data_IF_844979376127
#
_entry.id   IF_844979376127
#
_cell.length_a   1.000
_cell.length_b   1.000
_cell.length_c   1.000
_cell.angle_alpha   90.00
_cell.angle_beta   90.00
_cell.angle_gamma   90.00
#
_symmetry.space_group_name_H-M   'P 1'
#
loop_
_entity.id
_entity.type
_entity.pdbx_description
1 polymer ?
#
# COMPACT_ATOMS: atom_id res chain seq x y z
N UNK A 1 20.66 22.46 -46.27
CA UNK A 1 19.87 21.68 -45.73
C UNK A 1 20.09 21.67 -44.30
N UNK A 2 18.96 21.91 -42.95
CA UNK A 2 19.44 21.74 -42.09
C UNK A 2 18.95 19.97 -41.39
N UNK A 3 19.75 19.90 -41.04
CA UNK A 3 18.78 17.85 -40.82
C UNK A 3 17.39 18.43 -39.75
N UNK A 4 16.58 17.69 -40.38
CA UNK A 4 15.15 17.77 -39.07
C UNK A 4 15.49 16.66 -38.12
N UNK A 5 14.86 17.68 -37.12
CA UNK A 5 15.06 16.78 -35.97
C UNK A 5 14.86 15.64 -35.73
N UNK A 6 15.38 14.45 -35.66
CA UNK A 6 14.80 13.26 -34.89
C UNK A 6 13.76 13.18 -34.01
N UNK A 7 12.56 12.86 -34.21
CA UNK A 7 11.11 12.76 -33.34
C UNK A 7 12.12 12.02 -32.18
N UNK A 8 12.53 12.78 -31.20
CA UNK A 8 12.74 11.90 -29.63
C UNK A 8 11.55 11.13 -29.29
N UNK A 9 12.40 10.28 -29.07
CA UNK A 9 11.47 8.62 -28.57
C UNK A 9 10.56 9.38 -26.98
N UNK A 10 9.56 9.23 -27.13
CA UNK A 10 9.09 9.46 -25.71
C UNK A 10 9.90 8.72 -24.45
N UNK A 11 10.33 9.68 -23.57
CA UNK A 11 10.92 9.11 -22.29
C UNK A 11 9.84 8.21 -21.77
N UNK A 12 10.39 6.79 -21.52
CA UNK A 12 9.53 5.83 -20.86
C UNK A 12 8.85 6.31 -19.32
N UNK A 13 7.67 6.04 -18.95
CA UNK A 13 7.04 6.49 -17.80
C UNK A 13 6.12 5.59 -17.66
N UNK A 14 6.50 4.88 -16.66
CA UNK A 14 6.19 3.97 -15.49
C UNK A 14 5.31 4.35 -14.10
N UNK A 15 4.47 4.11 -13.95
CA UNK A 15 3.85 4.59 -13.05
C UNK A 15 3.25 3.13 -11.82
N UNK A 16 3.58 3.56 -10.59
CA UNK A 16 3.02 2.12 -9.45
C UNK A 16 2.27 3.02 -8.79
N UNK A 17 0.72 1.74 -9.04
CA UNK A 17 -0.10 2.72 -8.40
C UNK A 17 -0.47 1.43 -6.58
N UNK A 18 -0.64 1.99 -5.80
CA UNK A 18 -1.23 1.38 -4.22
C UNK A 18 -1.77 2.22 -3.81
N UNK A 19 -2.69 1.20 -3.23
CA UNK A 19 -3.85 1.36 -2.86
C UNK A 19 -4.03 1.91 -1.05
N UNK A 20 -4.22 3.12 -0.52
CA UNK A 20 -3.80 3.25 0.85
C UNK A 20 -4.15 2.60 1.75
N UNK A 21 -3.97 2.08 2.64
CA UNK A 21 -4.41 1.15 3.88
C UNK A 21 -5.49 0.25 3.01
N UNK A 22 -5.38 -0.13 2.35
CA UNK A 22 -6.58 -0.77 1.01
C UNK A 22 -7.49 -1.78 2.12
N UNK A 23 -7.61 -2.94 3.17
CA UNK A 23 -8.15 -3.23 4.20
C UNK A 23 -9.00 -3.16 4.92
N UNK A 24 -8.44 -1.77 4.83
CA UNK A 24 -8.81 -1.09 6.21
C UNK A 24 -9.69 -0.11 5.98
N UNK A 25 -9.18 0.77 5.02
CA UNK A 25 -10.13 1.56 4.16
C UNK A 25 -11.00 1.25 3.52
N UNK A 26 -11.01 -0.11 2.81
CA UNK A 26 -12.97 -0.39 2.90
C UNK A 26 -13.63 -0.72 4.18
N UNK A 27 -12.94 -1.00 4.55
CA UNK A 27 -14.14 -1.29 5.91
C UNK A 27 -14.53 -0.03 6.61
N UNK A 28 -13.90 0.89 6.73
CA UNK A 28 -14.02 2.13 7.19
C UNK A 28 -14.71 3.11 6.06
N UNK A 29 -15.21 2.99 4.59
CA UNK A 29 -16.46 3.12 4.24
C UNK A 29 -17.64 2.63 5.08
N UNK A 30 -17.73 1.27 5.58
CA UNK A 30 -18.51 0.97 5.91
C UNK A 30 -19.04 1.49 7.49
N UNK A 31 -18.21 1.88 7.88
CA UNK A 31 -17.80 1.98 9.89
C UNK A 31 -17.16 3.65 9.68
N UNK A 32 -17.96 4.80 9.11
CA UNK A 32 -17.21 5.96 8.96
C UNK A 32 -16.87 6.61 10.30
N UNK A 33 -17.80 6.52 11.11
CA UNK A 33 -17.46 6.73 12.46
C UNK A 33 -16.18 6.24 12.85
N UNK A 34 -15.78 5.29 12.53
CA UNK A 34 -13.85 4.90 13.00
C UNK A 34 -12.73 5.32 12.34
N UNK A 35 -13.04 6.76 11.26
CA UNK A 35 -12.06 7.55 10.24
C UNK A 35 -11.37 8.38 11.67
N UNK A 36 -10.18 8.09 11.42
CA UNK A 36 -8.86 9.22 12.04
C UNK A 36 -8.70 8.43 13.23
N UNK A 37 -9.52 6.77 13.67
CA UNK A 37 -8.72 6.31 14.89
C UNK A 37 -8.33 4.73 14.78
N UNK A 38 -6.90 4.35 15.30
CA UNK A 38 -6.37 3.21 15.41
C UNK A 38 -6.94 1.65 15.22
N UNK A 39 -7.40 1.42 13.51
CA UNK A 39 -7.95 0.23 13.63
C UNK A 39 -7.24 -0.55 12.50
N UNK A 40 -7.17 -1.73 13.39
CA UNK A 40 -6.55 -3.00 12.71
C UNK A 40 -7.31 -4.22 11.62
N UNK A 41 -6.99 -4.44 10.89
CA UNK A 41 -7.68 -5.37 10.31
C UNK A 41 -7.03 -6.91 10.50
N UNK A 42 -7.85 -7.96 10.52
CA UNK A 42 -7.11 -9.30 11.03
C UNK A 42 -7.90 -10.13 11.88
N UNK A 43 -7.55 -11.55 12.27
CA UNK A 43 -8.11 -12.05 13.38
C UNK A 43 -8.69 -13.26 12.89
N UNK A 44 -9.25 -14.01 13.05
CA UNK A 44 -10.12 -15.03 13.19
C UNK A 44 -11.64 -14.46 12.77
N UNK A 45 -11.93 -15.21 11.40
CA UNK A 45 -13.03 -14.26 10.49
C UNK A 45 -14.30 -14.71 11.00
N UNK A 46 -14.35 -15.79 11.51
CA UNK A 46 -15.71 -16.87 11.84
C UNK A 46 -16.48 -15.86 13.02
N UNK A 47 -15.95 -16.32 14.16
CA UNK A 47 -16.52 -15.51 15.29
C UNK A 47 -16.46 -13.90 15.58
N UNK A 48 -15.63 -13.53 15.03
CA UNK A 48 -15.35 -11.93 14.84
C UNK A 48 -16.91 -11.66 14.15
N UNK A 49 -16.90 -11.92 12.67
CA UNK A 49 -18.52 -11.82 11.73
C UNK A 49 -19.45 -12.13 12.46
N UNK A 50 -19.39 -13.14 13.00
CA UNK A 50 -20.90 -13.30 13.75
C UNK A 50 -20.89 -12.24 14.86
N UNK A 51 -20.08 -12.28 15.46
CA UNK A 51 -20.36 -10.87 16.47
C UNK A 51 -20.54 -9.31 16.11
N UNK A 52 -19.96 -9.33 15.01
CA UNK A 52 -20.31 -8.00 14.24
C UNK A 52 -21.58 -7.79 13.68
N UNK A 53 -21.87 -9.14 12.98
CA UNK A 53 -23.23 -8.69 12.51
C UNK A 53 -24.51 -9.13 13.48
N UNK A 54 -24.38 -9.41 14.84
CA UNK A 54 -25.47 -9.30 15.64
C UNK A 54 -25.64 -7.75 16.39
N UNK A 55 -24.52 -6.85 16.04
CA UNK A 55 -24.15 -5.76 16.56
C UNK A 55 -25.01 -4.98 15.13
N UNK A 56 -24.69 -5.10 14.11
CA UNK A 56 -25.25 -4.52 12.95
C UNK A 56 -27.00 -4.98 12.60
N UNK A 57 -27.37 -5.97 13.33
CA UNK A 57 -28.74 -6.36 13.34
C UNK A 57 -29.77 -5.23 13.19
N UNK A 58 -30.44 -4.38 12.45
CA UNK A 58 -31.55 -3.65 12.39
C UNK A 58 -30.86 -2.10 12.62
N UNK A 59 -29.58 -2.32 12.67
CA UNK A 59 -29.11 -0.39 12.97
C UNK A 59 -28.05 -0.58 11.83
N UNK A 60 -28.04 1.29 11.55
CA UNK A 60 -27.21 1.72 10.61
C UNK A 60 -26.01 1.37 11.00
N UNK A 61 -25.33 1.04 9.93
CA UNK A 61 -23.18 0.47 10.72
C UNK A 61 -22.84 1.71 11.02
N UNK A 62 -23.24 3.28 10.52
CA UNK A 62 -22.46 4.36 10.89
C UNK A 62 -22.94 4.58 12.69
N UNK A 63 -24.34 4.10 12.80
CA UNK A 63 -24.83 4.49 14.30
C UNK A 63 -24.33 3.90 14.96
N UNK A 64 -23.11 2.32 14.77
CA UNK A 64 -22.98 1.96 15.95
C UNK A 64 -21.49 2.49 16.71
N UNK A 65 -22.10 2.70 17.98
CA UNK A 65 -21.23 3.37 19.15
C UNK A 65 -19.76 2.96 19.04
N UNK A 66 -18.55 3.91 19.08
CA UNK A 66 -16.74 3.31 19.11
C UNK A 66 -17.07 2.53 20.36
N UNK A 67 -17.14 2.36 21.02
CA UNK A 67 -17.19 1.52 22.05
C UNK A 67 -17.58 0.58 22.35
N UNK A 68 -18.47 0.05 21.57
CA UNK A 68 -19.05 -1.30 20.75
C UNK A 68 -18.38 -2.03 20.30
N UNK A 69 -16.87 -1.24 19.73
CA UNK A 69 -16.14 -2.34 18.78
C UNK A 69 -14.98 -2.93 19.20
N UNK A 70 -15.06 -4.34 18.84
CA UNK A 70 -13.63 -5.13 20.14
C UNK A 70 -12.42 -4.54 19.53
N UNK A 71 -12.00 -4.51 20.69
CA UNK A 71 -10.20 -4.08 20.86
C UNK A 71 -9.38 -4.97 21.06
N UNK A 72 -8.08 -4.44 20.28
CA UNK A 72 -6.71 -4.91 20.36
C UNK A 72 -6.65 -5.92 22.18
N UNK A 73 -6.88 -5.04 23.12
CA UNK A 73 -6.52 -5.41 24.09
C UNK A 73 -7.14 -7.16 24.67
N UNK A 74 -8.64 -7.25 23.98
CA UNK A 74 -9.45 -8.54 24.27
C UNK A 74 -8.99 -9.21 23.57
N UNK A 75 -7.86 -9.21 23.16
CA UNK A 75 -7.75 -10.60 21.54
C UNK A 75 -6.62 -11.37 22.47
N UNK A 76 -7.56 -12.93 22.16
CA UNK A 76 -6.35 -14.10 22.36
C UNK A 76 -6.61 -14.49 21.20
N UNK A 77 -4.97 -15.16 20.72
CA UNK A 77 -5.22 -16.07 19.61
C UNK A 77 -3.44 -15.92 19.17
N UNK A 78 -3.27 -16.32 17.80
CA UNK A 78 -2.39 -16.58 17.11
C UNK A 78 -2.09 -15.76 15.66
N UNK A 79 -3.57 -15.40 15.82
CA UNK A 79 -3.88 -14.32 14.30
C UNK A 79 -2.52 -13.16 14.05
N UNK A 80 -2.56 -13.00 12.99
CA UNK A 80 -1.76 -11.67 12.22
C UNK A 80 -2.42 -10.41 11.78
N UNK A 81 -1.96 -9.00 11.77
CA UNK A 81 -2.19 -8.29 10.77
C UNK A 81 -2.65 -8.33 9.66
N UNK A 82 -3.68 -7.88 8.86
CA UNK A 82 -3.90 -8.11 7.56
C UNK A 82 -3.26 -6.54 7.33
N UNK A 83 -3.23 -5.13 7.61
CA UNK A 83 -3.54 -4.28 7.62
C UNK A 83 -3.33 -3.02 8.50
N UNK A 84 -2.86 -2.40 8.85
CA UNK A 84 -3.41 -1.31 9.88
C UNK A 84 -3.86 -0.06 9.23
N UNK A 85 -4.50 1.15 9.78
CA UNK A 85 -5.39 2.15 9.84
C UNK A 85 -3.33 3.01 10.37
N UNK A 86 -3.13 4.65 9.33
CA UNK A 86 -2.00 5.24 9.41
C UNK A 86 -1.91 5.71 11.31
N UNK A 87 -3.17 5.92 11.64
CA UNK A 87 -3.13 6.24 13.05
C UNK A 87 -2.47 5.28 14.10
N UNK A 88 -2.95 3.71 13.64
CA UNK A 88 -2.72 2.74 14.13
C UNK A 88 -1.17 2.02 14.04
N UNK A 89 -0.69 2.76 12.68
CA UNK A 89 1.16 2.68 12.36
C UNK A 89 1.82 3.61 13.51
N UNK A 90 1.16 4.48 14.20
CA UNK A 90 2.28 5.47 14.69
C UNK A 90 2.23 4.84 16.06
N UNK A 91 1.57 3.91 16.19
CA UNK A 91 1.87 3.17 17.12
C UNK A 91 2.95 2.05 17.55
N UNK A 92 3.63 1.94 16.31
CA UNK A 92 4.24 0.61 15.61
C UNK A 92 3.95 -0.45 15.27
N UNK A 93 2.25 -0.69 14.80
CA UNK A 93 1.80 -1.56 14.75
C UNK A 93 1.30 -1.54 12.88
N UNK A 94 1.95 -2.63 12.67
CA UNK A 94 1.90 -3.49 10.76
C UNK A 94 1.59 -4.36 10.30
N UNK A 95 1.72 -3.82 9.06
CA UNK A 95 0.96 -5.81 8.55
C UNK A 95 1.92 -6.74 9.12
N UNK A 96 1.40 -8.26 8.76
CA UNK A 96 2.45 -8.61 9.15
C UNK A 96 2.94 -9.01 10.84
N UNK A 97 2.09 -8.36 11.10
CA UNK A 97 2.36 -8.25 12.76
C UNK A 97 1.46 -9.32 13.91
N UNK A 98 2.33 -9.80 14.63
CA UNK A 98 1.17 -11.35 15.45
C UNK A 98 0.35 -9.79 16.37
N UNK A 99 -1.38 -10.38 16.52
CA UNK A 99 -2.04 -9.28 17.16
C UNK A 99 -1.77 -9.83 18.70
N UNK A 100 -1.46 -10.37 19.49
CA UNK A 100 -0.54 -10.23 20.80
C UNK A 100 0.37 -9.20 21.15
N UNK A 101 1.49 -9.20 19.86
CA UNK A 101 2.01 -8.20 19.79
C UNK A 101 1.80 -6.74 19.24
N UNK A 102 0.97 -6.70 18.71
CA UNK A 102 -0.26 -5.64 18.52
C UNK A 102 -0.66 -4.81 19.58
N UNK A 103 -1.60 -5.80 20.33
CA UNK A 103 -1.95 -5.64 21.51
C UNK A 103 -1.34 -4.56 22.78
N UNK A 104 0.07 -5.20 22.77
CA UNK A 104 0.90 -4.67 23.81
C UNK A 104 1.05 -3.03 23.36
N UNK A 105 1.11 -3.27 21.83
CA UNK A 105 1.55 -1.57 21.43
C UNK A 105 0.61 -0.47 21.30
N UNK A 106 -0.35 -1.15 20.89
CA UNK A 106 -1.54 -0.51 21.06
C UNK A 106 -3.09 -0.82 21.32
N UNK A 107 -3.09 -0.96 22.41
CA UNK A 107 -4.34 -1.61 23.59
C UNK A 107 -5.64 -1.33 22.95
N UNK A 108 -5.10 -0.21 22.51
CA UNK A 108 -6.80 0.89 22.53
C UNK A 108 -7.36 0.88 20.79
N UNK A 109 -6.78 -0.17 20.00
CA UNK A 109 -7.13 -0.16 18.95
C UNK A 109 -7.65 -0.53 18.55
N UNK A 110 -9.14 -0.71 17.38
CA UNK A 110 -10.20 -1.52 16.96
C UNK A 110 -9.80 -2.68 16.15
N UNK A 111 -10.24 -3.99 16.87
CA UNK A 111 -10.06 -5.00 15.34
C UNK A 111 -11.25 -5.35 14.67
N UNK A 112 -10.99 -5.24 13.31
CA UNK A 112 -12.03 -5.70 12.93
C UNK A 112 -12.10 -7.28 11.48
N UNK A 113 -12.52 -7.61 11.56
CA UNK A 113 -12.10 -9.20 10.54
C UNK A 113 -12.60 -8.43 9.27
N UNK A 114 -11.25 -9.63 7.88
CA UNK A 114 -10.84 -8.77 6.88
C UNK A 114 -12.17 -9.12 5.85
N UNK A 115 -13.03 -8.38 5.11
CA UNK A 115 -13.74 -8.68 3.91
C UNK A 115 -13.15 -9.01 3.04
N UNK A 116 -13.19 -10.19 2.30
CA UNK A 116 -12.61 -10.06 0.85
C UNK A 116 -13.35 -10.00 -0.31
N UNK A 117 -14.32 -10.16 -0.28
CA UNK A 117 -15.92 -10.41 -0.87
C UNK A 117 -15.79 -8.50 -1.36
N UNK A 118 -15.77 -8.11 -0.70
CA UNK A 118 -15.75 -6.17 -0.31
C UNK A 118 -14.74 -5.80 -1.30
N UNK A 119 -13.37 -6.36 -1.19
CA UNK A 119 -12.57 -6.13 -0.63
C UNK A 119 -11.69 -6.24 -2.82
N UNK A 120 -12.11 -7.29 -2.97
CA UNK A 120 -11.90 -7.71 -4.40
C UNK A 120 -13.20 -7.19 -5.30
N UNK A 121 -14.53 -6.60 -4.72
CA UNK A 121 -14.97 -5.62 -5.19
C UNK A 121 -14.57 -4.33 -5.41
N UNK A 122 -13.67 -3.77 -5.09
CA UNK A 122 -12.77 -2.65 -4.41
C UNK A 122 -11.63 -2.40 -5.35
N UNK A 123 -11.09 -3.50 -5.47
CA UNK A 123 -10.20 -3.88 -6.41
C UNK A 123 -10.46 -4.05 -7.83
N UNK A 124 -11.39 -4.70 -8.15
CA UNK A 124 -12.07 -5.05 -9.84
C UNK A 124 -12.35 -3.24 -10.02
N UNK A 125 -12.95 -2.57 -9.34
CA UNK A 125 -13.73 -1.43 -9.56
C UNK A 125 -11.94 -0.20 -9.66
N UNK A 126 -11.54 -0.41 -8.82
CA UNK A 126 -10.32 0.85 -9.34
C UNK A 126 -9.68 -0.08 -10.41
N UNK A 127 -9.13 -1.05 -10.72
CA UNK A 127 -8.46 -1.46 -11.47
C UNK A 127 -9.27 -1.08 -12.72
N UNK A 128 -10.62 -1.47 -13.10
CA UNK A 128 -11.34 -0.95 -14.22
C UNK A 128 -11.29 0.82 -14.37
N UNK A 129 -11.14 1.47 -13.66
CA UNK A 129 -11.16 2.77 -13.58
C UNK A 129 -9.38 3.15 -14.33
N UNK A 130 -8.58 2.43 -13.81
CA UNK A 130 -7.07 2.65 -14.68
C UNK A 130 -7.34 2.00 -16.19
N UNK A 131 -7.66 1.23 -16.22
CA UNK A 131 -7.66 0.77 -17.47
C UNK A 131 -8.68 1.88 -18.31
N UNK A 132 -9.55 1.79 -18.28
CA UNK A 132 -10.13 2.76 -18.91
C UNK A 132 -9.06 4.22 -19.29
N UNK A 133 -8.65 4.89 -18.68
CA UNK A 133 -7.76 5.74 -18.96
C UNK A 133 -6.39 5.52 -19.28
N UNK A 134 -5.92 4.50 -18.69
CA UNK A 134 -4.20 3.79 -19.28
C UNK A 134 -4.56 2.35 -19.45
N UNK A 135 -4.84 1.75 -20.75
CA UNK A 135 -5.04 0.86 -21.09
C UNK A 135 -3.92 -0.65 -21.11
N UNK A 136 -2.81 0.08 -20.77
CA UNK A 136 -1.52 -0.93 -20.54
C UNK A 136 -0.96 -0.98 -19.34
N UNK A 137 -1.83 -1.94 -18.40
CA UNK A 137 -1.68 -2.01 -16.75
C UNK A 137 -1.54 -3.19 -16.61
N UNK A 138 -0.44 -3.78 -15.62
CA UNK A 138 0.17 -4.62 -15.06
C UNK A 138 -0.35 -5.12 -13.55
N UNK A 139 -1.47 -6.05 -13.61
CA UNK A 139 -1.85 -6.46 -12.01
C UNK A 139 -1.02 -6.69 -11.31
N UNK A 140 -0.44 -6.14 -9.89
CA UNK A 140 0.61 -6.71 -8.77
C UNK A 140 -0.30 -7.38 -7.99
N UNK A 141 -1.40 -7.45 -7.31
CA UNK A 141 -1.74 -7.87 -6.53
C UNK A 141 -3.34 -7.25 -6.52
N UNK A 142 -3.92 -7.02 -5.41
CA UNK A 142 -5.26 -7.05 -4.92
C UNK A 142 -5.25 -5.28 -4.35
N UNK A 143 -4.58 -5.01 -4.37
CA UNK A 143 -4.53 -3.20 -4.07
C UNK A 143 -3.22 -2.98 -4.93
N UNK A 144 -2.60 -3.45 -5.76
CA UNK A 144 -1.61 -2.68 -6.65
C UNK A 144 -1.04 -2.94 -8.40
N UNK A 145 -1.05 -2.31 -8.77
CA UNK A 145 -0.42 -2.09 -10.43
C UNK A 145 0.51 -1.52 -10.99
N UNK A 146 0.85 -1.84 -11.70
CA UNK A 146 1.73 -0.84 -12.79
C UNK A 146 0.84 -0.50 -13.92
N UNK A 147 1.28 0.42 -14.25
CA UNK A 147 0.62 1.44 -15.44
C UNK A 147 1.74 1.55 -16.45
N UNK A 148 1.87 1.75 -17.45
CA UNK A 148 2.81 2.21 -18.71
C UNK A 148 1.77 3.53 -19.09
N UNK A 149 2.31 4.77 -18.75
CA UNK A 149 2.12 5.65 -19.38
C UNK A 149 2.77 6.65 -20.34
N UNK A 150 3.69 5.90 -20.85
CA UNK A 150 4.68 6.29 -22.41
C UNK A 150 4.06 6.80 -23.40
N UNK A 151 3.03 5.64 -23.53
CA UNK A 151 2.37 6.68 -24.98
C UNK A 151 0.48 6.98 -24.84
N UNK A 152 0.82 7.09 -23.69
CA UNK A 152 -0.97 7.23 -23.22
C UNK A 152 -1.16 9.18 -23.13
N UNK A 153 -2.51 9.39 -23.93
CA UNK A 153 -2.28 10.66 -23.63
C UNK A 153 -1.91 11.63 -22.66
N UNK A 154 -1.47 13.07 -22.88
CA UNK A 154 -1.44 13.80 -21.56
C UNK A 154 0.48 12.47 -20.39
N UNK A 155 0.41 11.45 -21.27
CA UNK A 155 1.34 10.78 -19.95
C UNK A 155 2.78 11.54 -20.03
N UNK A 156 3.22 11.99 -21.13
CA UNK A 156 4.62 12.79 -20.86
C UNK A 156 4.31 14.16 -20.02
N UNK A 157 3.08 14.89 -20.11
CA UNK A 157 2.99 15.85 -18.91
C UNK A 157 3.22 16.28 -17.78
N UNK A 158 4.06 16.87 -17.69
CA UNK A 158 4.76 17.10 -16.36
C UNK A 158 5.57 16.04 -15.61
N UNK A 159 5.77 15.75 -16.98
CA UNK A 159 6.51 13.75 -16.27
C UNK A 159 5.36 13.02 -15.87
N UNK A 160 4.21 12.86 -16.21
CA UNK A 160 3.13 11.98 -16.08
C UNK A 160 2.10 12.37 -14.85
N UNK A 161 2.23 13.61 -14.40
CA UNK A 161 2.20 14.13 -12.80
C UNK A 161 0.19 14.11 -13.33
N UNK A 162 0.05 14.91 -14.41
CA UNK A 162 -1.49 15.40 -14.95
C UNK A 162 -1.97 13.93 -14.77
N UNK A 163 -1.71 12.88 -15.65
CA UNK A 163 -2.20 11.81 -15.76
C UNK A 163 -2.09 10.86 -14.10
N UNK A 164 -1.07 10.79 -13.34
CA UNK A 164 -1.74 10.33 -12.12
C UNK A 164 -2.57 10.87 -11.39
N UNK A 165 -2.64 12.38 -11.71
CA UNK A 165 -3.59 13.08 -11.01
C UNK A 165 -5.32 12.99 -11.01
N UNK A 166 -5.36 12.53 -12.94
CA UNK A 166 -6.28 12.21 -13.10
C UNK A 166 -6.47 10.63 -12.92
N UNK A 167 -6.08 9.97 -12.57
CA UNK A 167 -6.22 8.67 -11.95
C UNK A 167 -6.73 8.75 -10.54
N UNK A 168 -5.88 9.10 -10.13
CA UNK A 168 -6.23 9.30 -8.09
C UNK A 168 -7.37 9.95 -8.37
N UNK A 169 -7.37 10.89 -8.85
CA UNK A 169 -8.68 11.91 -8.46
C UNK A 169 -10.38 10.99 -8.66
N UNK A 170 -10.12 9.94 -10.14
CA UNK A 170 -11.16 9.09 -10.74
C UNK A 170 -11.59 8.37 -9.61
N UNK A 171 -10.28 7.76 -9.40
CA UNK A 171 -10.85 6.35 -8.06
C UNK A 171 -10.91 7.09 -6.72
N UNK A 172 -10.56 8.14 -6.30
CA UNK A 172 -10.97 8.14 -5.36
C UNK A 172 -13.10 9.02 -5.26
N UNK A 173 -13.10 9.45 -6.34
CA UNK A 173 -14.61 10.09 -6.87
C UNK A 173 -15.16 8.83 -6.87
N UNK A 174 -14.35 7.27 -7.13
CA UNK A 174 -15.56 6.69 -7.18
C UNK A 174 -15.92 5.66 -6.53
N UNK A 175 -15.26 5.89 -5.53
CA UNK A 175 -14.98 4.39 -4.56
C UNK A 175 -14.72 5.20 -2.91
N UNK A 176 -14.59 6.65 -3.19
CA UNK A 176 -14.41 6.85 -2.07
C UNK A 176 -12.92 6.60 -0.97
N UNK A 177 -11.93 5.75 -1.76
CA UNK A 177 -10.58 5.20 -1.45
C UNK A 177 -9.42 5.93 -1.97
N UNK A 178 -8.52 6.09 -1.32
CA UNK A 178 -7.46 6.68 -1.72
C UNK A 178 -6.13 6.15 -2.18
N UNK A 179 -5.35 6.12 -3.12
CA UNK A 179 -4.20 5.38 -3.17
C UNK A 179 -3.04 6.91 -3.27
N UNK A 180 -1.95 6.03 -3.50
CA UNK A 180 -0.62 6.40 -3.44
C UNK A 180 -0.15 6.24 -5.01
N UNK A 181 0.30 7.20 -5.74
CA UNK A 181 1.13 6.63 -7.13
C UNK A 181 2.87 7.74 -7.13
N UNK A 182 3.55 6.41 -7.72
CA UNK A 182 5.05 7.05 -8.00
C UNK A 182 5.10 6.84 -9.65
N UNK A 183 5.47 7.58 -10.00
CA UNK A 183 5.97 7.64 -11.12
C UNK A 183 7.49 8.13 -11.76
N UNK A 184 8.07 6.71 -12.46
CA UNK A 184 9.40 6.85 -12.57
C UNK A 184 9.84 6.06 -13.89
N UNK A 185 11.16 5.87 -14.39
CA UNK A 185 11.36 5.47 -15.67
C UNK A 185 11.01 3.47 -15.58
N UNK A 186 11.29 3.40 -14.34
CA UNK A 186 11.19 2.04 -14.82
C UNK A 186 9.61 1.52 -12.77
N UNK A 187 9.78 0.11 -13.35
CA UNK A 187 9.23 -0.40 -12.20
C UNK A 187 9.61 -0.20 -11.08
N UNK A 188 11.01 -0.73 -10.76
CA UNK A 188 11.70 -0.42 -9.28
C UNK A 188 11.55 0.81 -8.67
N UNK A 189 12.05 2.24 -9.75
CA UNK A 189 11.38 3.00 -8.72
C UNK A 189 10.06 3.86 -8.80
N UNK A 190 9.59 3.09 -9.52
CA UNK A 190 8.08 3.68 -9.66
C UNK A 190 8.02 3.24 -8.26
N UNK A 191 7.82 2.35 -8.09
CA UNK A 191 7.24 1.26 -6.66
C UNK A 191 7.95 1.95 -5.18
N UNK A 192 9.10 2.52 -5.29
CA UNK A 192 10.02 2.83 -4.40
C UNK A 192 9.14 4.22 -4.45
N UNK A 193 8.88 5.36 -5.14
CA UNK A 193 8.22 6.65 -5.64
C UNK A 193 6.93 6.46 -4.72
N UNK A 194 6.20 5.85 -4.83
CA UNK A 194 4.67 5.42 -4.32
C UNK A 194 4.57 5.32 -2.94
N UNK A 195 6.13 5.03 -2.25
CA UNK A 195 6.03 5.11 -1.08
C UNK A 195 6.39 6.38 0.19
N UNK A 196 6.87 7.46 -0.84
CA UNK A 196 7.43 8.76 -0.50
C UNK A 196 6.50 9.89 0.15
N UNK A 197 5.11 9.55 -0.46
CA UNK A 197 4.37 10.52 0.38
C UNK A 197 2.72 10.01 0.33
N UNK A 198 3.18 9.00 0.91
CA UNK A 198 2.01 8.16 1.62
C UNK A 198 1.29 8.27 2.68
N UNK A 199 -0.07 8.58 3.38
CA UNK A 199 -1.26 8.13 1.93
C UNK A 199 -1.52 9.54 0.78
N UNK A 200 -1.98 9.02 0.01
CA UNK A 200 -3.31 10.26 -0.67
C UNK A 200 -1.66 11.12 -1.95
N UNK A 201 -0.17 10.52 -1.76
CA UNK A 201 0.08 11.15 -2.55
C UNK A 201 0.83 10.65 -3.75
N UNK A 202 0.93 11.32 -4.56
CA UNK A 202 2.13 11.26 -5.92
C UNK A 202 3.28 11.67 -6.22
N UNK A 203 4.35 11.36 -6.25
CA UNK A 203 6.22 10.97 -6.28
C UNK A 203 6.43 10.85 -7.56
N UNK A 204 7.42 12.01 -8.14
CA UNK A 204 7.52 11.97 -9.99
C UNK A 204 9.02 12.00 -9.18
N UNK A 205 9.80 10.73 -9.72
CA UNK A 205 11.25 10.31 -10.15
C UNK A 205 12.16 10.10 -11.38
N UNK A 206 12.82 11.44 -11.53
CA UNK A 206 13.60 11.30 -12.67
C UNK A 206 14.73 10.68 -12.74
N UNK A 207 15.38 10.48 -13.80
CA UNK A 207 16.93 10.16 -13.86
C UNK A 207 17.84 11.37 -12.79
N UNK A 208 17.53 12.52 -12.66
CA UNK A 208 18.21 13.24 -12.35
C UNK A 208 17.95 13.02 -10.77
N UNK A 209 16.90 12.65 -10.15
CA UNK A 209 16.89 12.69 -9.20
C UNK A 209 17.87 11.26 -8.57
N UNK A 210 17.93 10.33 -9.28
CA UNK A 210 18.49 9.51 -8.69
C UNK A 210 19.46 9.57 -7.47
N UNK A 211 20.17 10.75 -7.76
CA UNK A 211 21.80 10.97 -6.99
C UNK A 211 20.88 11.41 -5.06
N UNK A 212 19.90 12.24 -5.23
CA UNK A 212 19.99 13.10 -4.28
C UNK A 212 18.51 12.30 -3.53
N UNK A 213 17.49 11.65 -4.16
CA UNK A 213 16.61 10.68 -3.25
C UNK A 213 16.49 9.65 -3.57
N UNK A 214 17.34 8.72 -4.62
CA UNK A 214 17.47 6.83 -4.10
C UNK A 214 18.62 6.49 -3.22
N UNK A 215 19.91 7.57 -3.89
CA UNK A 215 21.19 6.69 -3.38
C UNK A 215 21.33 6.79 -2.05
N UNK A 216 20.47 7.74 -1.80
CA UNK A 216 20.81 7.94 0.10
C UNK A 216 20.24 6.93 0.81
N UNK A 217 18.81 6.07 0.09
CA UNK A 217 18.11 5.36 0.80
C UNK A 217 18.72 4.17 1.47
N UNK A 218 18.35 3.84 2.50
CA UNK A 218 19.05 2.39 3.25
C UNK A 218 18.04 0.98 1.98
N UNK A 219 19.59 0.23 1.81
CA UNK A 219 19.13 -1.19 1.30
C UNK A 219 17.75 -1.28 1.44
N UNK A 220 17.61 -1.74 2.53
CA UNK A 220 15.96 -2.45 3.12
C UNK A 220 14.69 -1.17 2.55
N UNK A 221 14.38 -0.47 1.87
CA UNK A 221 13.97 0.37 0.94
C UNK A 221 14.06 -0.43 -0.30
N UNK A 222 14.48 -0.90 -0.96
CA UNK A 222 14.40 -1.43 -2.16
C UNK A 222 13.82 -2.40 -2.24
N UNK A 223 13.24 -2.62 -3.09
CA UNK A 223 12.25 -3.82 -3.75
C UNK A 223 12.75 -4.56 -3.80
N UNK A 224 12.60 -5.83 -2.96
CA UNK A 224 13.09 -7.46 -3.50
C UNK A 224 14.31 -7.16 -2.65
N UNK A 225 15.31 -6.06 -2.05
CA UNK A 225 16.19 -6.51 -0.65
C UNK A 225 15.40 -7.46 0.26
N UNK A 226 15.89 -8.26 0.74
CA UNK A 226 15.44 -8.89 1.49
C UNK A 226 16.56 -8.43 3.15
N UNK A 227 16.16 -8.39 4.47
CA UNK A 227 17.27 -7.97 5.51
C UNK A 227 17.77 -9.11 5.84
N UNK A 228 17.50 -10.57 5.72
CA UNK A 228 18.30 -11.71 5.51
C UNK A 228 19.93 -11.80 4.69
N UNK A 229 19.56 -10.90 3.43
CA UNK A 229 20.52 -10.96 3.05
C UNK A 229 21.77 -9.71 3.02
N UNK A 230 21.25 -8.77 3.80
CA UNK A 230 21.92 -7.52 4.30
C UNK A 230 22.41 -7.64 5.31
N UNK A 231 22.21 -8.44 6.43
CA UNK A 231 22.60 -9.05 7.35
C UNK A 231 23.46 -10.14 7.69
N UNK A 232 25.07 -10.05 8.18
CA UNK A 232 25.95 -11.14 8.47
C UNK A 232 25.08 -12.27 8.76
N UNK A 233 25.13 -13.23 8.50
CA UNK A 233 24.91 -14.28 8.76
C UNK A 233 25.47 -15.15 10.25
N UNK A 234 25.08 -15.57 11.24
CA UNK A 234 25.99 -16.29 12.08
C UNK A 234 26.66 -17.85 11.42
N UNK A 235 26.08 -18.00 10.22
CA UNK A 235 26.81 -19.35 9.03
C UNK A 235 28.12 -18.43 7.96
N UNK A 236 28.14 -16.95 8.03
CA UNK A 236 29.03 -15.94 7.13
C UNK A 236 30.01 -16.17 7.79
N UNK A 237 30.02 -16.19 9.33
CA UNK A 237 31.13 -15.84 10.36
C UNK A 237 32.22 -17.14 11.17
N UNK A 238 31.56 -18.29 10.38
CA UNK A 238 32.02 -19.57 10.72
C UNK A 238 32.45 -20.26 9.17
N UNK A 239 32.33 -19.41 8.19
CA UNK A 239 33.22 -19.53 6.85
C UNK A 239 34.22 -19.09 6.97
N UNK A 240 34.79 -18.07 7.94
CA UNK A 240 35.74 -17.20 8.41
C UNK A 240 36.71 -17.48 8.39
N UNK A 241 36.27 -18.69 9.59
CA UNK A 241 37.37 -19.75 11.01
C UNK A 241 37.96 -20.43 10.13
N UNK A 242 37.91 -21.01 8.87
CA UNK A 242 38.75 -22.54 8.96
C UNK A 242 40.31 -22.09 9.05
N UNK A 243 40.61 -22.71 9.61
CA UNK A 243 42.57 -22.78 9.57
C UNK A 243 43.33 -23.16 8.30
N UNK A 244 43.99 -21.74 7.89
CA UNK A 244 45.32 -22.08 6.79
C UNK A 244 45.90 -23.36 7.67
N UNK A 245 45.90 -24.43 6.80
CA UNK A 245 46.31 -26.11 7.17
C UNK A 245 47.63 -25.12 6.63
N UNK A 246 48.50 -25.80 7.59
CA UNK A 246 50.21 -25.21 6.99
C UNK A 246 50.79 -26.44 6.13
#
# INVERSE_FOLDING_TARGET
MTPNPTPTQPSRRIAHLDMDAFYASVKLLRYPQLKGLPVVIGGSRRKMDEALQAREAGRDTADIPVDEFPRLRDYVGRGVITTATYPARQFGVGSAMGLMKAAKLCPQAILLPVDFDEVRRFSQQFKQIVTDIAPVMENRGIDEVYIDFTDVPGGQRESGLSLARLIQSSITQATGLTCSIGVAPNKLLAKMASEFKKPNGISIVQPEDLQSRIWPLPCRKINGICLLYTSPSPRDVEESRMPSSA
#
